data_IF_077703759496
#
_entry.id   IF_077703759496
#
_cell.length_a   1.000
_cell.length_b   1.000
_cell.length_c   1.000
_cell.angle_alpha   90.00
_cell.angle_beta   90.00
_cell.angle_gamma   90.00
#
_symmetry.space_group_name_H-M   'P 1'
#
loop_
_entity.id
_entity.type
_entity.pdbx_description
1 polymer ?
#
# COMPACT_ATOMS: atom_id res chain seq x y z
N UNK A 1 -3.20 16.42 -11.01
CA UNK A 1 -2.92 15.74 -9.83
C UNK A 1 -3.93 14.70 -9.87
N UNK A 2 -3.05 13.13 -9.81
CA UNK A 2 -3.17 11.64 -9.53
C UNK A 2 -4.32 11.69 -8.16
N UNK A 3 -5.42 11.38 -7.91
CA UNK A 3 -6.54 11.40 -6.95
C UNK A 3 -5.77 10.12 -6.26
N UNK A 4 -5.83 10.15 -4.94
CA UNK A 4 -5.62 8.66 -4.19
C UNK A 4 -6.54 7.92 -4.74
N UNK A 5 -5.76 6.60 -4.96
CA UNK A 5 -6.56 5.44 -5.72
C UNK A 5 -7.13 4.50 -4.55
N UNK A 6 -6.12 4.45 -3.41
CA UNK A 6 -6.22 3.47 -2.50
C UNK A 6 -6.86 4.34 -0.96
N UNK A 7 -7.80 3.26 -0.38
CA UNK A 7 -8.49 4.24 0.60
C UNK A 7 -7.89 3.22 2.15
N UNK A 8 -8.17 3.94 2.85
CA UNK A 8 -8.09 3.50 4.25
C UNK A 8 -8.92 2.14 4.85
N UNK A 9 -8.18 1.43 5.24
CA UNK A 9 -8.55 -0.27 4.68
C UNK A 9 -8.16 -0.89 4.07
N UNK A 10 -7.45 -0.37 2.45
CA UNK A 10 -7.05 -1.46 1.65
C UNK A 10 -5.80 -2.13 2.27
N UNK A 11 -5.76 -3.17 1.13
CA UNK A 11 -4.42 -3.81 1.35
C UNK A 11 -3.97 -3.66 0.26
N UNK A 12 -2.21 -3.66 0.27
CA UNK A 12 -1.68 -3.50 -0.46
C UNK A 12 -0.22 -3.52 -0.42
N UNK A 13 0.60 -4.36 -1.61
CA UNK A 13 2.14 -4.61 -2.02
C UNK A 13 2.65 -3.43 -2.31
N UNK A 14 3.93 -3.80 -1.73
CA UNK A 14 4.98 -2.46 -2.09
C UNK A 14 5.73 -3.23 -3.42
N UNK A 15 5.59 -2.52 -4.26
CA UNK A 15 6.21 -2.78 -5.98
C UNK A 15 7.64 -3.37 -5.97
N UNK A 16 8.68 -2.93 -5.22
CA UNK A 16 9.81 -3.17 -5.00
C UNK A 16 9.82 -4.58 -3.98
N UNK A 17 8.99 -4.67 -3.32
CA UNK A 17 9.12 -6.31 -2.39
C UNK A 17 7.92 -6.96 -2.47
N UNK A 18 7.52 -7.62 -3.75
CA UNK A 18 6.43 -8.46 -3.82
C UNK A 18 6.34 -9.23 -2.87
N UNK A 19 4.80 -9.16 -2.09
CA UNK A 19 4.67 -10.24 -1.26
C UNK A 19 4.90 -9.81 0.22
N UNK A 20 5.23 -8.14 0.41
CA UNK A 20 5.14 -7.15 1.81
C UNK A 20 3.44 -6.95 1.09
N UNK A 21 3.21 -7.46 2.75
CA UNK A 21 1.54 -6.71 2.27
C UNK A 21 1.26 -5.79 3.62
N UNK A 22 0.89 -4.56 3.40
CA UNK A 22 0.58 -3.78 4.22
C UNK A 22 -1.11 -3.36 3.84
N UNK A 23 -1.41 -2.65 5.23
CA UNK A 23 -2.87 -1.93 5.20
C UNK A 23 -2.62 -0.22 5.45
N UNK A 24 -3.15 0.36 4.35
CA UNK A 24 -3.29 1.76 4.18
C UNK A 24 -3.91 2.18 5.81
N UNK A 25 -3.85 3.01 6.60
CA UNK A 25 -4.05 3.24 7.83
C UNK A 25 -3.96 5.32 7.00
N UNK A 26 -3.49 5.53 6.92
CA UNK A 26 -3.77 7.26 6.18
C UNK A 26 -3.66 7.58 4.97
N UNK A 27 -4.67 8.54 4.41
CA UNK A 27 -4.48 9.31 2.91
C UNK A 27 -4.13 10.87 3.61
N UNK A 28 -3.04 11.32 3.34
CA UNK A 28 -2.62 12.77 3.72
C UNK A 28 -1.93 13.49 2.46
N UNK A 29 -1.84 14.87 2.64
CA UNK A 29 -0.97 16.20 1.60
C UNK A 29 -0.01 16.57 2.81
N UNK A 30 1.02 16.25 2.31
CA UNK A 30 2.21 16.32 2.99
C UNK A 30 2.84 17.57 1.70
N UNK A 31 3.36 18.41 2.34
CA UNK A 31 4.82 19.25 1.63
C UNK A 31 4.42 20.57 1.90
N UNK A 32 4.95 21.87 0.96
CA UNK A 32 4.64 23.29 1.43
C UNK A 32 3.74 23.51 -0.10
N UNK A 33 2.93 24.53 -0.63
CA UNK A 33 2.21 24.96 -1.76
C UNK A 33 3.73 25.62 -2.29
N UNK A 34 3.27 25.43 -3.59
CA UNK A 34 2.50 24.43 -4.87
C UNK A 34 2.98 23.39 -4.64
N UNK A 35 3.73 22.54 -3.93
CA UNK A 35 4.69 21.32 -3.90
C UNK A 35 3.83 20.14 -3.42
N UNK A 36 2.61 20.33 -2.74
CA UNK A 36 2.25 19.71 -1.86
C UNK A 36 1.54 18.15 -2.63
N UNK A 37 2.01 16.97 -2.23
CA UNK A 37 1.40 15.44 -2.63
C UNK A 37 0.66 14.92 -1.57
N UNK A 38 0.02 13.82 -2.15
CA UNK A 38 -0.35 12.95 -1.40
C UNK A 38 0.27 12.15 -1.01
N UNK A 39 0.21 10.83 0.60
CA UNK A 39 1.11 10.31 0.58
C UNK A 39 -0.12 8.71 1.67
N UNK A 40 0.53 8.20 1.26
CA UNK A 40 -0.39 6.70 2.19
C UNK A 40 0.78 6.46 3.30
N UNK A 41 0.30 6.22 4.61
CA UNK A 41 0.64 5.84 5.57
C UNK A 41 0.22 4.21 5.34
N UNK A 42 1.22 3.08 5.35
CA UNK A 42 0.67 1.89 5.49
C UNK A 42 1.33 1.47 6.51
N UNK A 43 0.36 0.42 7.06
CA UNK A 43 1.30 -0.34 8.01
C UNK A 43 1.59 -1.79 7.53
N UNK A 44 2.70 -2.12 7.51
CA UNK A 44 3.77 -2.68 6.85
C UNK A 44 4.31 -3.74 8.41
N UNK A 45 3.99 -4.91 7.95
CA UNK A 45 4.79 -6.29 9.55
C UNK A 45 6.35 -5.88 8.97
N UNK A 46 6.86 -5.06 10.30
CA UNK A 46 6.48 -5.16 11.68
C UNK A 46 6.05 -3.37 11.72
N UNK A 47 6.19 -2.76 10.93
CA UNK A 47 5.91 -1.10 11.47
C UNK A 47 5.25 -0.26 10.12
N UNK A 48 5.14 1.00 10.40
CA UNK A 48 4.66 1.99 9.40
C UNK A 48 4.78 2.88 8.83
N UNK A 49 4.88 2.80 7.26
CA UNK A 49 5.80 3.55 6.57
C UNK A 49 5.35 4.50 5.55
N UNK A 50 5.55 6.00 5.08
CA UNK A 50 4.79 6.72 4.48
C UNK A 50 5.63 6.61 3.19
N UNK A 51 4.55 6.33 2.06
CA UNK A 51 4.51 5.70 0.88
C UNK A 51 4.09 7.13 -0.10
N UNK A 52 4.61 7.82 -1.09
CA UNK A 52 4.21 8.62 -2.20
C UNK A 52 3.45 7.57 -2.68
N UNK A 53 1.98 9.21 -3.37
CA UNK A 53 1.48 8.61 -4.21
C UNK A 53 2.09 7.72 -5.52
N UNK A 54 2.94 8.55 -6.21
CA UNK A 54 4.15 8.17 -7.13
C UNK A 54 4.76 7.12 -7.65
N UNK A 55 4.80 6.15 -5.97
CA UNK A 55 5.59 5.01 -5.81
C UNK A 55 4.62 3.46 -6.10
N UNK A 56 4.73 2.55 -6.72
CA UNK A 56 4.02 1.72 -6.95
C UNK A 56 3.42 0.49 -5.35
N UNK A 57 2.32 0.97 -5.39
CA UNK A 57 1.77 0.38 -4.35
C UNK A 57 0.40 -0.56 -5.37
N UNK A 58 0.37 -1.51 -5.24
CA UNK A 58 -0.69 -2.80 -5.93
C UNK A 58 -1.67 -2.90 -5.07
N UNK A 59 -2.82 -2.83 -5.87
CA UNK A 59 -4.11 -3.75 -5.53
C UNK A 59 -3.53 -4.92 -4.82
N UNK A 60 -4.03 -5.56 -3.29
CA UNK A 60 -3.96 -7.05 -2.89
C UNK A 60 -4.89 -7.42 -2.72
N UNK A 61 -5.81 -7.98 -3.92
CA UNK A 61 -6.79 -8.65 -3.67
C UNK A 61 -7.14 -10.06 -3.07
N UNK A 62 -8.18 -9.90 -1.98
CA UNK A 62 -8.41 -11.33 -1.20
C UNK A 62 -8.15 -12.32 -1.69
N UNK A 63 -8.47 -12.98 -2.97
CA UNK A 63 -8.17 -13.96 -3.80
C UNK A 63 -6.34 -14.13 -4.30
N UNK A 64 -5.97 -13.03 -4.07
CA UNK A 64 -4.28 -13.04 -4.68
C UNK A 64 -3.92 -13.61 -3.11
N UNK A 65 -4.11 -13.33 -1.70
CA UNK A 65 -3.34 -13.60 -0.51
C UNK A 65 -3.68 -14.90 -0.09
N UNK A 66 -4.93 -15.77 -0.87
CA UNK A 66 -4.83 -17.12 -0.51
C UNK A 66 -4.20 -17.90 -1.50
N UNK A 67 -3.28 -17.34 -2.40
CA UNK A 67 -2.81 -18.53 -3.53
C UNK A 67 -1.40 -18.56 -2.71
N UNK A 68 -0.89 -17.83 -2.05
CA UNK A 68 0.51 -17.51 -1.57
C UNK A 68 0.67 -18.50 -0.16
N UNK A 69 -0.59 -19.05 0.09
CA UNK A 69 -0.96 -20.05 1.24
C UNK A 69 -0.96 -21.29 1.04
N UNK A 70 -1.48 -21.56 -0.24
CA UNK A 70 -2.20 -22.88 -0.85
C UNK A 70 -0.60 -23.92 -1.73
N UNK A 71 0.03 -23.62 -1.70
CA UNK A 71 1.40 -24.56 -2.15
C UNK A 71 1.63 -25.21 -0.93
N UNK A 72 1.49 -26.08 -0.35
CA UNK A 72 1.64 -27.21 0.15
C UNK A 72 1.01 -28.51 0.42
N UNK A 73 1.01 -29.80 0.25
CA UNK A 73 0.59 -30.67 0.57
C UNK A 73 -1.27 -30.93 0.21
N UNK A 74 -1.41 -31.88 -0.66
CA UNK A 74 -1.89 -33.08 -1.29
C UNK A 74 -1.45 -33.68 -2.24
#
# INVERSE_FOLDING_TARGET
>A
MRKAEFKVGDRVSHFREPGNVGKVVSVEKRGFRPFQRWVYWVAWRPGYGPVPLSYGLWPVYPTDAQQLGHGEAA
#
